data_IF_750298274562
#
_entry.id   IF_750298274562
#
_cell.length_a   1.000
_cell.length_b   1.000
_cell.length_c   1.000
_cell.angle_alpha   90.00
_cell.angle_beta   90.00
_cell.angle_gamma   90.00
#
_symmetry.space_group_name_H-M   'P 1'
#
loop_
_entity.id
_entity.type
_entity.pdbx_description
1 polymer ?
#
# COMPACT_ATOMS: atom_id res chain seq x y z
N UNK A 1 1.68 0.76 4.49
CA UNK A 1 1.25 -0.72 3.71
C UNK A 1 2.57 -1.64 3.19
N UNK A 2 3.78 -0.47 2.25
CA UNK A 2 4.62 -1.70 1.81
C UNK A 2 5.32 -2.41 3.39
N UNK A 3 6.04 -1.45 4.29
CA UNK A 3 7.00 -1.88 5.27
C UNK A 3 6.44 -3.32 6.10
N UNK A 4 5.27 -3.11 6.05
CA UNK A 4 5.03 -3.98 7.07
C UNK A 4 4.40 -5.85 5.61
N UNK A 5 4.91 -5.42 4.32
CA UNK A 5 5.19 -6.52 3.31
C UNK A 5 6.64 -6.78 4.01
N UNK A 6 7.25 -6.38 4.11
CA UNK A 6 8.62 -6.48 4.21
C UNK A 6 8.78 -7.63 5.54
N UNK A 7 7.85 -7.15 6.68
CA UNK A 7 8.04 -8.01 7.65
C UNK A 7 6.76 -9.41 7.56
N UNK A 8 6.07 -9.64 6.29
CA UNK A 8 4.68 -10.34 6.33
C UNK A 8 3.60 -10.10 7.30
N UNK A 9 3.83 -9.03 7.53
CA UNK A 9 2.30 -8.38 8.54
C UNK A 9 1.46 -7.91 8.39
N UNK A 10 0.75 -7.50 6.99
CA UNK A 10 -0.25 -6.62 6.70
C UNK A 10 -1.26 -6.75 7.34
N UNK A 11 -1.74 -8.41 7.20
CA UNK A 11 -3.25 -8.48 7.87
C UNK A 11 -3.31 -7.85 9.74
N UNK A 12 -1.74 -8.74 10.19
CA UNK A 12 -1.68 -7.98 11.23
C UNK A 12 -1.91 -6.64 11.71
N UNK A 13 -1.48 -6.02 11.14
CA UNK A 13 -1.58 -4.23 10.97
C UNK A 13 -2.86 -3.79 11.07
N UNK A 14 -3.99 -4.45 10.11
CA UNK A 14 -5.05 -4.10 9.10
C UNK A 14 -5.76 -4.58 10.25
N UNK A 15 -5.68 -5.58 11.27
CA UNK A 15 -6.51 -5.54 12.44
C UNK A 15 -6.76 -5.31 13.98
N UNK A 16 -5.07 -4.79 13.76
CA UNK A 16 -5.33 -3.41 14.92
C UNK A 16 -5.47 -2.61 15.00
N UNK A 17 -5.43 -1.85 14.04
CA UNK A 17 -5.19 -0.11 14.11
C UNK A 17 -6.65 0.53 13.62
N UNK A 18 -7.19 1.64 13.98
CA UNK A 18 -7.22 2.87 13.59
C UNK A 18 -6.49 3.75 13.35
N UNK A 19 -6.07 4.37 12.21
CA UNK A 19 -5.64 4.60 11.31
C UNK A 19 -5.58 5.74 10.89
N UNK A 20 -4.53 6.93 11.69
CA UNK A 20 -5.02 8.49 11.29
C UNK A 20 -3.76 9.09 9.56
N UNK A 21 -2.92 7.75 9.53
CA UNK A 21 -2.51 7.70 7.76
C UNK A 21 -1.46 6.97 7.57
N UNK A 22 -2.00 6.72 6.14
CA UNK A 22 -1.96 5.74 5.42
C UNK A 22 -0.76 5.84 3.87
N UNK A 23 0.14 5.09 4.15
CA UNK A 23 1.21 5.09 2.93
C UNK A 23 1.44 4.20 2.62
N UNK A 24 1.38 4.20 1.26
CA UNK A 24 1.39 2.78 0.20
C UNK A 24 2.52 3.19 -0.89
N UNK A 25 2.99 1.85 -0.63
CA UNK A 25 3.65 1.49 -2.25
C UNK A 25 4.16 0.14 -2.52
N UNK A 26 4.84 -0.21 -3.17
CA UNK A 26 4.86 -1.80 -3.75
C UNK A 26 6.18 -2.72 -3.65
N UNK A 27 6.40 -3.65 -2.79
CA UNK A 27 7.60 -4.46 -2.54
C UNK A 27 7.45 -6.15 -2.98
N UNK A 28 8.41 -6.65 -2.78
CA UNK A 28 8.42 -8.40 -2.75
C UNK A 28 8.63 -9.15 -1.22
N UNK A 29 8.69 -7.98 -0.17
CA UNK A 29 8.44 -8.62 0.82
C UNK A 29 10.11 -8.81 1.82
N UNK A 30 10.80 -8.35 0.71
CA UNK A 30 12.55 -8.39 1.19
C UNK A 30 13.42 -7.26 1.39
N UNK A 31 12.90 -5.86 0.96
CA UNK A 31 13.43 -4.80 1.21
C UNK A 31 12.33 -3.87 0.86
N UNK A 32 12.47 -2.28 1.15
CA UNK A 32 11.99 -1.32 1.11
C UNK A 32 12.23 -0.78 -0.34
N UNK A 33 12.11 -0.82 -1.57
CA UNK A 33 12.38 -0.73 -2.92
C UNK A 33 11.28 1.15 -3.14
N UNK A 34 10.08 0.71 -2.75
CA UNK A 34 9.10 1.17 -3.36
C UNK A 34 8.63 1.51 -4.58
N UNK A 35 8.22 0.40 -5.22
CA UNK A 35 7.75 -0.03 -6.42
C UNK A 35 6.59 0.77 -6.87
N UNK A 36 6.25 0.69 -8.03
CA UNK A 36 4.77 0.84 -8.29
C UNK A 36 4.12 0.14 -8.03
N UNK A 37 3.04 0.56 -7.81
CA UNK A 37 1.87 -0.59 -7.50
C UNK A 37 1.56 -1.56 -8.40
N UNK A 38 1.48 -2.55 -8.22
CA UNK A 38 1.71 -3.95 -8.99
C UNK A 38 2.68 -4.48 -9.53
N UNK A 39 4.00 -3.77 -9.39
CA UNK A 39 5.15 -4.67 -9.39
C UNK A 39 5.83 -5.22 -8.30
N UNK A 40 5.61 -5.37 -7.18
CA UNK A 40 5.21 -6.25 -6.29
C UNK A 40 4.52 -7.27 -5.80
N UNK A 41 4.30 -7.88 -4.90
CA UNK A 41 3.83 -9.02 -4.90
C UNK A 41 2.40 -8.91 -3.60
N UNK A 42 2.21 -7.63 -3.27
CA UNK A 42 1.26 -6.78 -2.11
C UNK A 42 -0.27 -6.92 -3.07
N UNK A 43 -1.08 -7.74 -2.13
CA UNK A 43 -2.89 -8.33 -2.78
C UNK A 43 -3.72 -6.75 -2.48
N UNK A 44 -2.95 -5.24 -3.27
CA UNK A 44 -3.72 -4.19 -2.64
C UNK A 44 -5.55 -4.10 -2.93
N UNK A 45 -5.41 -5.31 -3.62
CA UNK A 45 -7.34 -5.42 -3.61
C UNK A 45 -7.46 -5.87 -2.71
N UNK A 46 -7.10 -6.76 -2.02
CA UNK A 46 -7.44 -7.29 -0.47
C UNK A 46 -7.56 -6.32 0.51
N UNK A 47 -5.88 -5.43 0.43
CA UNK A 47 -5.51 -4.58 1.59
C UNK A 47 -6.50 -3.65 1.26
N UNK A 48 -6.98 -2.72 0.35
CA UNK A 48 -7.84 -1.61 0.45
C UNK A 48 -8.83 -2.06 0.88
N UNK A 49 -9.46 -3.18 0.62
CA UNK A 49 -10.69 -3.53 1.16
C UNK A 49 -11.32 -3.68 2.36
N UNK A 50 -10.32 -4.23 3.43
CA UNK A 50 -9.95 -4.60 4.96
C UNK A 50 -9.64 -2.86 4.95
N UNK A 51 -9.05 -1.99 4.31
CA UNK A 51 -8.67 -0.68 5.06
C UNK A 51 -9.65 0.03 5.16
N UNK A 52 -10.71 -0.26 4.14
CA UNK A 52 -11.90 0.71 3.72
C UNK A 52 -12.79 0.83 4.89
N UNK A 53 -12.68 0.00 5.41
CA UNK A 53 -13.41 -1.16 7.08
C UNK A 53 -13.48 -0.21 8.14
N UNK A 54 -12.24 0.61 8.05
CA UNK A 54 -11.29 0.85 8.90
C UNK A 54 -11.00 2.83 8.96
N UNK A 55 -10.55 3.10 7.61
CA UNK A 55 -10.09 4.63 7.23
C UNK A 55 -10.51 4.95 6.18
N UNK A 56 -11.39 6.16 6.47
CA UNK A 56 -11.42 7.28 5.24
C UNK A 56 -10.84 8.26 4.70
N UNK A 57 -9.67 8.11 5.20
CA UNK A 57 -8.45 9.24 5.24
C UNK A 57 -8.11 9.68 3.96
N UNK A 58 -7.34 9.90 3.77
CA UNK A 58 -6.22 10.43 2.25
C UNK A 58 -5.11 8.92 2.38
N UNK A 59 -4.81 8.22 1.56
CA UNK A 59 -4.20 7.17 1.02
C UNK A 59 -2.93 8.03 0.72
N UNK A 60 -1.59 8.18 0.78
CA UNK A 60 -0.67 8.52 0.31
C UNK A 60 0.38 7.65 -0.23
N UNK A 61 0.88 7.98 -1.67
CA UNK A 61 1.85 7.24 -2.51
C UNK A 61 2.90 7.57 -2.41
N UNK A 62 4.22 6.49 -1.97
CA UNK A 62 5.41 6.89 -1.80
C UNK A 62 5.91 6.42 -3.09
N UNK A 63 6.67 7.14 -3.62
CA UNK A 63 7.10 6.37 -5.33
C UNK A 63 8.65 7.08 -5.40
N UNK A 64 9.50 6.64 -6.40
CA UNK A 64 10.37 7.01 -6.61
C UNK A 64 10.41 8.28 -7.97
N UNK A 65 9.46 9.18 -7.78
CA UNK A 65 9.43 10.25 -8.27
C UNK A 65 8.20 10.45 -9.35
N UNK A 66 7.75 11.47 -9.51
CA UNK A 66 6.54 11.88 -10.03
C UNK A 66 5.28 10.44 -11.00
N UNK A 67 6.52 9.86 -12.11
CA UNK A 67 5.58 9.35 -13.00
C UNK A 67 5.56 8.01 -12.23
N UNK A 68 6.62 7.54 -11.70
CA UNK A 68 5.94 6.02 -10.83
C UNK A 68 4.44 6.25 -9.80
N UNK A 69 4.49 7.94 -9.47
CA UNK A 69 3.48 7.89 -8.35
C UNK A 69 2.46 7.92 -9.11
N UNK A 70 2.37 9.01 -9.91
CA UNK A 70 0.81 8.93 -11.34
C UNK A 70 0.75 7.61 -11.70
N UNK A 71 1.76 6.62 -12.00
CA UNK A 71 1.49 5.32 -12.41
C UNK A 71 0.63 4.44 -11.59
N UNK A 72 1.24 4.50 -10.15
CA UNK A 72 0.76 3.71 -9.06
C UNK A 72 -0.88 4.00 -8.88
N UNK A 73 -0.96 5.20 -8.97
CA UNK A 73 -2.82 6.39 -9.08
C UNK A 73 -3.78 5.47 -9.74
N UNK A 74 -2.78 5.53 -10.77
CA UNK A 74 -4.11 5.38 -12.23
C UNK A 74 -4.24 3.82 -11.90
N UNK A 75 -3.62 2.76 -11.21
CA UNK A 75 -3.48 1.50 -10.83
C UNK A 75 -4.42 1.26 -10.02
N UNK A 76 -4.09 1.98 -8.56
CA UNK A 76 -5.04 2.45 -7.13
C UNK A 76 -6.84 2.68 -7.60
N UNK A 77 -6.72 3.51 -8.42
CA UNK A 77 -8.09 4.04 -8.70
C UNK A 77 -9.25 2.95 -10.05
N UNK A 78 -8.36 1.92 -10.60
CA UNK A 78 -9.46 0.89 -10.72
C UNK A 78 -9.32 -0.65 -10.42
N UNK A 79 -9.03 -0.01 -8.65
CA UNK A 79 -9.15 -1.47 -7.70
C UNK A 79 -10.62 -1.39 -7.16
#
# INVERSE_FOLDING_TARGET
IGHANTNNNIHEFLDYGKFANVHIHDNIGKSDPHLVIGEGNIDFRNVLKKLNEKYNGVVVIESRGLKAGVESKNILMKL
#
